data_IF_104387792108
#
_entry.id   IF_104387792108
#
_cell.length_a   1.000
_cell.length_b   1.000
_cell.length_c   1.000
_cell.angle_alpha   90.00
_cell.angle_beta   90.00
_cell.angle_gamma   90.00
#
_symmetry.space_group_name_H-M   'P 1'
#
loop_
_entity.id
_entity.type
_entity.pdbx_description
1 polymer ?
#
# COMPACT_ATOMS: atom_id res chain seq x y z
N UNK A 1 -16.97 1.13 -13.87
CA UNK A 1 -16.22 1.87 -14.14
C UNK A 1 -15.54 2.63 -13.29
N UNK A 2 -16.05 3.35 -12.07
CA UNK A 2 -15.53 3.92 -10.54
C UNK A 2 -14.96 2.88 -10.15
N UNK A 3 -15.16 1.79 -10.27
CA UNK A 3 -14.31 0.77 -9.46
C UNK A 3 -12.61 0.40 -10.25
N UNK A 4 -12.81 0.51 -11.51
CA UNK A 4 -11.18 0.69 -12.41
C UNK A 4 -10.32 1.66 -11.81
N UNK A 5 -11.43 3.12 -11.59
CA UNK A 5 -10.52 4.49 -11.42
C UNK A 5 -10.31 3.95 -9.95
N UNK A 6 -10.51 3.94 -9.06
CA UNK A 6 -10.22 3.51 -7.35
C UNK A 6 -9.00 2.46 -7.78
N UNK A 7 -9.11 1.20 -8.53
CA UNK A 7 -7.83 0.20 -8.21
C UNK A 7 -7.08 1.19 -8.97
N UNK A 8 -6.89 1.60 -9.95
CA UNK A 8 -5.45 2.90 -10.49
C UNK A 8 -5.02 3.54 -9.72
N UNK A 9 -5.92 4.41 -8.70
CA UNK A 9 -5.67 5.23 -7.88
C UNK A 9 -4.93 5.03 -6.49
N UNK A 10 -5.59 3.72 -6.17
CA UNK A 10 -5.34 3.13 -4.94
C UNK A 10 -3.87 2.38 -5.37
N UNK A 11 -3.19 1.93 -6.50
CA UNK A 11 -2.03 0.90 -6.73
C UNK A 11 -0.94 2.75 -6.82
N UNK A 12 -1.09 3.68 -6.90
CA UNK A 12 -0.11 4.88 -6.96
C UNK A 12 0.00 4.88 -5.01
N UNK A 13 -0.83 4.66 -3.85
CA UNK A 13 -0.96 5.27 -3.22
C UNK A 13 0.31 4.32 -2.15
N UNK A 14 0.88 3.38 -2.83
CA UNK A 14 1.82 2.44 -2.01
C UNK A 14 2.97 2.35 -3.29
N UNK A 15 4.09 2.33 -2.41
CA UNK A 15 5.22 2.27 -3.28
C UNK A 15 5.55 0.89 -4.17
N UNK A 16 4.76 -0.29 -3.36
CA UNK A 16 4.44 -1.37 -4.54
C UNK A 16 3.21 -1.58 -5.02
N UNK A 17 2.53 -0.34 -4.89
CA UNK A 17 1.01 -0.70 -5.81
C UNK A 17 1.23 -0.70 -7.57
N UNK A 18 2.31 -0.01 -7.84
CA UNK A 18 2.37 -0.46 -9.24
C UNK A 18 4.14 -0.36 -9.79
N UNK A 19 4.23 -1.53 -10.86
CA UNK A 19 5.73 -1.46 -11.51
C UNK A 19 6.39 -0.07 -11.21
N UNK A 20 5.70 0.95 -12.13
CA UNK A 20 6.48 2.17 -12.34
C UNK A 20 6.52 3.22 -11.38
N UNK A 21 6.00 3.18 -9.76
CA UNK A 21 6.29 3.53 -8.61
C UNK A 21 8.06 2.70 -8.28
N UNK A 22 8.10 1.09 -7.74
CA UNK A 22 9.08 0.44 -7.89
C UNK A 22 10.57 0.98 -8.81
N UNK A 23 10.28 1.02 -9.73
CA UNK A 23 11.12 1.39 -11.08
C UNK A 23 11.71 2.96 -10.82
N UNK A 24 10.90 3.82 -10.71
CA UNK A 24 11.12 5.20 -9.86
C UNK A 24 12.06 5.00 -8.54
N UNK A 25 12.20 4.27 -7.49
CA UNK A 25 12.65 3.63 -6.68
C UNK A 25 14.00 3.48 -7.00
N UNK A 26 14.24 2.50 -8.05
CA UNK A 26 15.29 2.03 -8.34
C UNK A 26 16.18 3.04 -9.51
N UNK A 27 15.38 4.04 -9.79
CA UNK A 27 16.28 4.96 -10.78
C UNK A 27 16.60 6.02 -9.81
N UNK A 28 16.21 6.46 -8.80
CA UNK A 28 16.46 6.99 -7.96
C UNK A 28 17.53 6.89 -7.16
N UNK A 29 17.33 5.73 -6.34
CA UNK A 29 18.67 5.46 -6.05
C UNK A 29 19.79 4.72 -6.89
N UNK A 30 19.78 4.54 -7.96
CA UNK A 30 20.60 4.43 -8.90
C UNK A 30 21.66 5.66 -9.30
N UNK A 31 20.94 6.63 -9.36
CA UNK A 31 21.20 8.44 -9.79
C UNK A 31 21.42 9.00 -8.40
N UNK A 32 21.41 8.67 -7.35
CA UNK A 32 21.90 9.60 -5.95
C UNK A 32 21.68 8.41 -4.58
N UNK A 33 23.57 8.00 -5.07
CA UNK A 33 23.92 6.99 -4.27
C UNK A 33 24.06 7.42 -2.75
N UNK A 34 24.37 8.84 -2.92
CA UNK A 34 24.36 9.68 -1.34
C UNK A 34 23.50 9.83 -0.80
N UNK A 35 22.14 9.47 -1.29
CA UNK A 35 20.94 9.94 -0.83
C UNK A 35 20.39 8.59 0.31
N UNK A 36 19.81 8.85 1.26
CA UNK A 36 19.42 7.64 1.94
C UNK A 36 18.15 6.61 1.64
N UNK A 37 17.70 7.31 0.34
CA UNK A 37 16.78 5.91 -0.70
C UNK A 37 15.38 6.52 -0.22
N UNK A 38 14.60 6.03 -0.94
CA UNK A 38 13.18 6.33 -0.59
C UNK A 38 12.48 5.30 -0.11
N UNK A 39 12.31 5.79 1.34
CA UNK A 39 11.85 4.43 2.27
C UNK A 39 10.01 4.22 1.94
N UNK A 40 9.83 3.00 2.16
CA UNK A 40 8.38 3.09 2.12
C UNK A 40 7.29 3.68 3.12
N UNK A 41 7.27 4.17 4.21
CA UNK A 41 6.80 4.83 5.09
C UNK A 41 6.76 6.69 4.35
N UNK A 42 7.86 6.97 3.74
CA UNK A 42 8.33 8.14 3.45
C UNK A 42 7.46 8.59 1.94
N UNK A 43 7.38 7.58 1.10
CA UNK A 43 6.29 7.01 -0.15
C UNK A 43 5.13 7.44 0.25
N UNK A 44 4.38 6.63 1.31
CA UNK A 44 2.97 6.47 1.33
C UNK A 44 3.02 7.94 2.25
N UNK A 45 3.28 8.27 3.07
CA UNK A 45 3.01 9.74 3.99
C UNK A 45 2.78 10.64 2.45
N UNK A 46 3.87 10.55 1.37
CA UNK A 46 3.37 11.72 0.50
C UNK A 46 2.72 11.26 -0.77
N UNK A 47 2.41 9.90 -0.86
CA UNK A 47 1.77 9.59 -2.10
C UNK A 47 0.03 9.04 -1.35
N UNK A 48 -0.25 8.53 -0.04
CA UNK A 48 -1.88 8.44 0.16
C UNK A 48 -2.35 9.60 0.27
N UNK A 49 -2.10 11.12 0.63
CA UNK A 49 -3.13 12.20 0.62
C UNK A 49 -3.18 12.27 -0.59
N UNK A 50 -2.20 12.66 -1.55
CA UNK A 50 -2.51 12.85 -2.91
C UNK A 50 -3.37 11.75 -3.55
N UNK A 51 -3.20 10.11 -3.44
CA UNK A 51 -4.27 9.20 -3.40
C UNK A 51 -5.78 9.50 -3.08
N UNK A 52 -5.80 10.14 -1.88
CA UNK A 52 -7.36 10.34 -1.31
C UNK A 52 -8.18 11.58 -2.01
N UNK A 53 -7.39 12.54 -2.45
CA UNK A 53 -7.96 13.75 -3.06
C UNK A 53 -8.37 13.35 -4.72
N UNK A 54 -7.15 12.47 -5.18
CA UNK A 54 -7.72 11.77 -6.57
C UNK A 54 -8.92 10.98 -6.77
N UNK A 55 -9.06 9.92 -5.63
CA UNK A 55 -10.18 9.59 -5.49
C UNK A 55 -11.27 10.21 -5.45
N UNK A 56 -11.29 11.21 -4.65
CA UNK A 56 -12.25 11.97 -4.09
C UNK A 56 -12.66 13.03 -5.48
N UNK A 57 -11.78 13.69 -5.71
CA UNK A 57 -12.10 14.45 -7.41
C UNK A 57 -12.42 13.51 -8.45
N UNK A 58 -12.61 12.12 -8.64
CA UNK A 58 -12.62 11.77 -9.59
C UNK A 58 -14.13 11.10 -9.03
N UNK A 59 -14.35 10.56 -8.11
CA UNK A 59 -15.64 10.51 -7.79
C UNK A 59 -17.07 11.59 -7.92
N UNK A 60 -16.53 12.92 -7.30
CA UNK A 60 -17.23 13.85 -7.64
C UNK A 60 -17.03 13.79 -9.28
N UNK A 61 -16.54 14.26 -10.01
CA UNK A 61 -16.42 13.79 -11.80
C UNK A 61 -17.51 12.93 -12.16
N UNK A 62 -17.27 11.60 -11.78
CA UNK A 62 -18.56 10.60 -12.56
C UNK A 62 -20.05 10.88 -11.75
N UNK A 63 -19.81 11.53 -10.14
CA UNK A 63 -21.43 11.67 -9.95
C UNK A 63 -22.00 12.86 -10.98
N UNK A 64 -20.80 13.96 -11.19
CA UNK A 64 -21.39 15.00 -12.42
C UNK A 64 -21.40 14.53 -13.47
N UNK A 65 -20.79 13.93 -14.10
CA UNK A 65 -21.46 13.51 -15.48
C UNK A 65 -22.38 12.47 -15.83
N UNK A 66 -22.18 11.62 -14.78
CA UNK A 66 -23.30 10.21 -15.41
C UNK A 66 -24.51 10.27 -13.99
N UNK A 67 -24.30 11.07 -13.19
CA UNK A 67 -25.61 11.53 -12.17
C UNK A 67 -26.32 12.43 -12.38
N UNK A 68 -25.86 13.86 -13.00
CA UNK A 68 -26.45 14.62 -13.12
C UNK A 68 -26.79 15.51 -11.94
N UNK A 69 -25.94 15.72 -10.86
CA UNK A 69 -26.16 16.65 -9.91
C UNK A 69 -25.80 17.86 -10.45
N UNK A 70 -25.70 18.78 -11.49
CA UNK A 70 -26.15 19.97 -12.11
C UNK A 70 -26.88 20.21 -12.86
N UNK A 71 -27.62 18.58 -14.17
CA UNK A 71 -28.07 18.86 -15.25
C UNK A 71 -29.32 17.97 -14.95
N UNK A 72 -30.19 18.03 -14.30
CA UNK A 72 -31.39 17.19 -13.93
C UNK A 72 -31.95 16.41 -15.39
N UNK A 73 -31.84 17.32 -15.93
CA UNK A 73 -32.86 17.48 -17.78
C UNK A 73 -31.77 16.76 -18.55
N UNK A 74 -30.67 16.53 -18.78
CA UNK A 74 -29.84 15.80 -19.63
C UNK A 74 -30.33 14.47 -20.29
N UNK A 75 -30.57 14.16 -21.28
CA UNK A 75 -30.28 12.97 -21.89
C UNK A 75 -29.95 11.89 -20.97
N UNK A 76 -28.57 12.07 -20.67
CA UNK A 76 -27.34 11.22 -20.39
C UNK A 76 -27.80 10.81 -18.49
N UNK A 77 -28.71 11.83 -17.79
CA UNK A 77 -29.32 11.72 -16.23
C UNK A 77 -30.14 11.01 -16.47
N UNK A 78 -30.87 10.85 -17.62
CA UNK A 78 -32.01 9.86 -17.46
C UNK A 78 -31.66 8.58 -17.89
N UNK A 79 -30.62 8.19 -18.78
CA UNK A 79 -30.10 6.77 -18.78
C UNK A 79 -29.75 6.42 -17.72
N UNK A 80 -28.73 7.53 -16.90
CA UNK A 80 -28.21 6.90 -15.72
C UNK A 80 -29.37 6.95 -14.80
N UNK A 81 -30.46 6.90 -14.68
CA UNK A 81 -31.68 6.71 -13.59
C UNK A 81 -31.67 5.49 -14.24
N UNK A 82 -31.44 4.71 -13.19
CA UNK A 82 -31.89 3.00 -13.19
C UNK A 82 -33.13 3.23 -11.98
N UNK A 83 -33.88 3.00 -12.77
CA UNK A 83 -35.88 3.09 -12.17
C UNK A 83 -35.58 2.12 -10.98
N UNK A 84 -36.53 2.72 -9.96
CA UNK A 84 -36.46 1.78 -8.51
C UNK A 84 -36.52 -0.15 -9.39
N UNK A 85 -37.30 -0.82 -10.36
CA UNK A 85 -37.02 -1.93 -10.91
C UNK A 85 -35.76 -2.50 -11.17
N UNK A 86 -34.52 -1.65 -11.56
CA UNK A 86 -33.43 -2.18 -12.17
C UNK A 86 -32.48 -1.59 -10.60
N UNK A 87 -32.62 -0.65 -9.91
CA UNK A 87 -31.80 -1.27 -8.30
C UNK A 87 -32.65 -2.22 -7.22
N UNK A 88 -33.51 -2.38 -7.61
CA UNK A 88 -34.20 -3.85 -7.05
C UNK A 88 -33.18 -5.21 -7.18
N UNK A 89 -33.21 -4.97 -8.89
CA UNK A 89 -32.44 -6.49 -9.42
C UNK A 89 -30.84 -6.32 -9.14
N UNK A 90 -30.53 -5.08 -9.50
CA UNK A 90 -28.99 -5.02 -9.07
C UNK A 90 -28.70 -5.63 -7.82
N UNK A 91 -29.37 -4.98 -6.47
CA UNK A 91 -29.07 -5.21 -5.16
C UNK A 91 -29.59 -6.75 -4.83
N UNK A 92 -30.41 -7.20 -5.83
CA UNK A 92 -30.67 -8.82 -5.87
C UNK A 92 -29.50 -9.58 -6.15
N UNK A 93 -28.65 -9.48 -7.16
CA UNK A 93 -27.92 -9.42 -8.19
C UNK A 93 -26.83 -9.83 -6.92
N UNK A 94 -26.10 -8.18 -6.65
CA UNK A 94 -25.01 -8.31 -5.70
C UNK A 94 -25.45 -9.42 -3.85
N UNK A 95 -26.46 -9.30 -3.62
CA UNK A 95 -27.03 -10.00 -2.66
C UNK A 95 -26.62 -12.11 -2.72
N UNK A 96 -27.13 -12.26 -4.00
CA UNK A 96 -26.47 -13.20 -4.62
C UNK A 96 -25.26 -13.91 -4.92
N UNK A 97 -24.50 -12.80 -5.56
CA UNK A 97 -23.02 -12.94 -5.22
C UNK A 97 -22.28 -12.86 -3.59
N UNK A 98 -22.54 -12.29 -3.15
CA UNK A 98 -22.43 -12.05 -1.80
C UNK A 98 -23.26 -13.78 -0.76
N UNK A 99 -23.72 -14.06 -1.59
CA UNK A 99 -24.60 -15.49 -0.47
C UNK A 99 -23.50 -16.33 -1.43
N UNK A 100 -23.28 -16.71 -2.94
CA UNK A 100 -21.96 -17.37 -3.05
C UNK A 100 -20.54 -17.38 -2.69
N UNK A 101 -20.50 -16.16 -2.68
CA UNK A 101 -19.02 -15.98 -1.45
C UNK A 101 -18.91 -17.04 -0.88
N UNK A 102 -19.81 -17.43 0.65
CA UNK A 102 -19.75 -18.01 1.33
C UNK A 102 -18.66 -17.50 2.55
N UNK A 103 -18.57 -17.96 3.70
CA UNK A 103 -18.23 -17.38 4.52
C UNK A 103 -16.61 -18.06 4.39
N UNK A 104 -16.08 -16.59 5.44
CA UNK A 104 -14.61 -16.92 5.00
C UNK A 104 -13.31 -18.16 5.75
N UNK A 105 -12.92 -18.32 5.12
CA UNK A 105 -12.13 -19.96 5.01
C UNK A 105 -10.46 -19.57 5.79
N UNK A 106 -10.73 -20.60 6.69
CA UNK A 106 -9.38 -20.45 7.53
C UNK A 106 -7.90 -19.63 6.10
N UNK A 107 -7.67 -20.41 5.56
CA UNK A 107 -6.37 -20.34 4.58
C UNK A 107 -6.63 -18.70 4.39
N UNK A 108 -7.99 -18.40 4.03
CA UNK A 108 -8.46 -16.34 3.76
C UNK A 108 -7.53 -15.82 4.21
N UNK A 109 -8.30 -16.22 5.90
CA UNK A 109 -8.01 -15.21 7.31
C UNK A 109 -6.63 -15.66 7.21
N UNK A 110 -5.33 -16.68 7.16
CA UNK A 110 -4.18 -16.93 7.25
C UNK A 110 -3.38 -16.15 6.25
N UNK A 111 -3.92 -15.52 4.99
CA UNK A 111 -3.41 -15.21 4.17
C UNK A 111 -3.66 -13.60 4.63
N UNK A 112 -4.90 -13.41 4.98
CA UNK A 112 -4.82 -11.83 5.57
C UNK A 112 -4.35 -11.58 6.37
N UNK A 113 -3.97 -12.16 7.76
CA UNK A 113 -3.13 -11.90 8.64
C UNK A 113 -1.93 -11.72 8.25
N UNK A 114 -1.23 -12.60 7.48
CA UNK A 114 0.17 -12.30 6.99
C UNK A 114 0.38 -11.60 6.14
N UNK A 115 -0.70 -10.99 5.58
CA UNK A 115 -0.66 -9.92 4.35
C UNK A 115 -0.42 -8.51 5.34
N UNK A 116 -1.40 -8.39 6.28
CA UNK A 116 -1.64 -7.58 7.47
C UNK A 116 -0.52 -6.81 8.00
N UNK A 117 0.43 -8.35 8.86
CA UNK A 117 1.31 -8.33 9.44
C UNK A 117 2.65 -7.72 8.49
N UNK A 118 2.51 -8.31 7.05
CA UNK A 118 3.66 -7.68 5.88
C UNK A 118 3.56 -6.41 6.00
N UNK A 119 2.20 -5.67 6.18
CA UNK A 119 2.35 -3.92 6.31
C UNK A 119 2.87 -3.64 7.35
N UNK A 120 2.72 -3.96 8.04
CA UNK A 120 2.76 -3.47 9.58
C UNK A 120 4.75 -3.32 9.36
N UNK A 121 5.14 -5.01 9.63
CA UNK A 121 6.75 -4.50 8.94
C UNK A 121 7.40 -3.67 8.25
N UNK A 122 6.34 -3.48 7.35
CA UNK A 122 6.97 -2.65 5.86
C UNK A 122 6.65 -0.94 6.73
N UNK A 123 5.54 -0.72 7.60
CA UNK A 123 5.76 0.65 7.92
C UNK A 123 6.56 1.02 8.94
N UNK A 124 6.93 0.29 9.89
CA UNK A 124 7.93 -0.06 10.77
C UNK A 124 9.28 -0.28 10.63
N UNK A 125 9.74 -0.56 9.61
CA UNK A 125 11.09 -1.05 9.02
C UNK A 125 12.00 0.24 9.33
N UNK A 126 11.49 1.82 8.71
CA UNK A 126 12.27 2.95 8.81
C UNK A 126 11.49 3.76 8.95
N UNK A 127 10.29 4.36 10.24
CA UNK A 127 9.80 5.38 9.92
C UNK A 127 9.85 6.65 10.22
N UNK A 128 11.05 6.87 10.53
CA UNK A 128 11.23 8.36 10.76
C UNK A 128 11.10 8.73 12.08
N UNK A 129 10.69 8.39 12.82
CA UNK A 129 10.17 8.98 13.69
C UNK A 129 10.32 8.13 14.82
N UNK A 130 10.61 6.67 14.56
CA UNK A 130 10.94 5.94 15.98
C UNK A 130 11.88 5.07 15.12
N UNK A 131 13.15 4.69 15.89
CA UNK A 131 14.37 3.53 15.93
C UNK A 131 13.36 2.60 15.01
N UNK A 132 13.82 2.47 13.90
CA UNK A 132 13.31 1.24 12.88
C UNK A 132 13.54 -0.05 13.52
N UNK A 133 12.77 -1.25 13.27
CA UNK A 133 13.19 -2.21 13.60
C UNK A 133 14.65 -3.07 12.79
N UNK A 134 15.06 -2.12 12.05
CA UNK A 134 15.97 -2.57 10.41
C UNK A 134 17.47 -1.92 11.25
N UNK A 135 17.53 -0.82 12.45
CA UNK A 135 18.20 -0.27 13.04
C UNK A 135 18.42 -0.94 14.33
N UNK A 136 17.38 -1.17 14.64
CA UNK A 136 17.97 -2.64 16.29
C UNK A 136 18.49 -3.47 16.09
N UNK A 137 17.94 -4.15 14.44
CA UNK A 137 19.12 -5.37 14.02
C UNK A 137 20.59 -4.99 13.46
N UNK A 138 20.65 -3.82 12.96
CA UNK A 138 21.75 -3.42 12.44
C UNK A 138 23.01 -3.50 13.75
N UNK A 139 22.26 -2.33 14.53
CA UNK A 139 22.83 -2.47 15.86
C UNK A 139 23.71 -4.09 16.66
N UNK A 140 22.60 -4.40 16.81
CA UNK A 140 22.51 -5.69 17.49
C UNK A 140 23.82 -6.44 16.40
N UNK A 141 23.47 -6.49 15.13
CA UNK A 141 24.53 -6.94 14.27
C UNK A 141 25.91 -6.54 14.85
N UNK A 142 25.85 -5.38 14.90
CA UNK A 142 27.67 -4.87 14.82
C UNK A 142 28.19 -4.75 16.44
N UNK A 143 26.62 -5.04 17.43
CA UNK A 143 27.47 -5.60 18.68
C UNK A 143 28.03 -7.25 18.80
N UNK A 144 27.02 -7.96 18.08
CA UNK A 144 27.66 -9.41 17.60
C UNK A 144 28.98 -9.10 16.80
N UNK A 145 29.59 -8.59 15.88
CA UNK A 145 29.92 -8.63 14.96
C UNK A 145 31.59 -7.84 15.65
N UNK A 146 31.75 -7.01 16.81
CA UNK A 146 32.38 -5.80 17.60
C UNK A 146 33.18 -7.35 18.63
N UNK A 147 31.91 -8.22 18.90
CA UNK A 147 32.59 -9.10 20.07
C UNK A 147 33.16 -10.24 19.80
N UNK A 148 32.88 -10.58 18.49
CA UNK A 148 33.28 -11.88 17.56
C UNK A 148 34.69 -11.14 17.05
N UNK A 149 34.80 -10.05 16.87
CA UNK A 149 36.03 -9.57 16.19
C UNK A 149 37.21 -9.09 17.66
N UNK A 150 36.34 -8.71 18.70
CA UNK A 150 38.01 -8.53 19.72
C UNK A 150 38.37 -9.90 20.52
N UNK A 151 37.30 -10.87 20.81
CA UNK A 151 36.97 -12.41 21.04
C UNK A 151 38.20 -13.40 20.26
N UNK A 152 38.40 -12.79 19.08
CA UNK A 152 39.30 -13.36 18.22
C UNK A 152 40.86 -12.86 18.02
N UNK A 153 40.84 -11.62 18.29
CA UNK A 153 42.23 -10.79 18.92
C UNK A 153 42.55 -10.95 19.87
N UNK A 154 41.86 -11.62 21.12
CA UNK A 154 42.43 -12.06 22.60
C UNK A 154 42.61 -13.31 22.12
N UNK A 155 42.64 -14.22 21.11
CA UNK A 155 42.65 -15.45 21.16
C UNK A 155 43.80 -15.70 20.37
N UNK A 156 44.51 -14.35 19.52
CA UNK A 156 45.70 -14.56 18.75
C UNK A 156 47.09 -13.92 19.30
N UNK A 157 46.13 -12.92 20.45
CA UNK A 157 47.67 -12.90 21.99
C UNK A 157 47.73 -13.36 22.26
N UNK A 158 46.86 -14.72 23.22
CA UNK A 158 47.15 -15.79 23.37
C UNK A 158 48.24 -16.96 22.71
N UNK A 159 47.76 -16.84 21.57
CA UNK A 159 48.59 -17.98 21.03
C UNK A 159 50.13 -17.88 20.37
N UNK A 160 50.56 -16.44 20.56
CA UNK A 160 52.17 -15.96 20.91
C UNK A 160 52.47 -15.96 21.85
N UNK A 161 52.13 -16.32 23.30
CA UNK A 161 52.94 -16.25 24.48
C UNK A 161 52.97 -17.64 24.93
#
# INVERSE_FOLDING_TARGET
>A
MAAAYCATFGGTGTLVGTGTNLTFKGIFESTFPESEGISFTQWMIAQMPQMIINVFLTWIYLQLMFMGLFRPHSKDAQIANIGIEGETVTNQVIQERYKELGGITFHEAAVAVLFITCIFLWLFRKPGFVRGWSEAITEMLNICLHTVHSSLIMKKEFAHV
#
